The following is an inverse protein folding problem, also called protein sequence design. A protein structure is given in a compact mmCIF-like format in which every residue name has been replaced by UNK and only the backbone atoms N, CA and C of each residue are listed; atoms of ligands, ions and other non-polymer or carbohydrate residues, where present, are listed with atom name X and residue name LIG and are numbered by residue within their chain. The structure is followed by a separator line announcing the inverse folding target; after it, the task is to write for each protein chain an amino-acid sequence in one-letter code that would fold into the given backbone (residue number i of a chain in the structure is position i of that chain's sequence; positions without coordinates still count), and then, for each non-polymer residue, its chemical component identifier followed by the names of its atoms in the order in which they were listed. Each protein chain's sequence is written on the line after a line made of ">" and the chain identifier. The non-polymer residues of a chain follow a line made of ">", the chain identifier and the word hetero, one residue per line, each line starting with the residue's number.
data_IF_338716004593
#
_entry.id   IF_338716004593
#
_cell.length_a   1.000
_cell.length_b   1.000
_cell.length_c   1.000
_cell.angle_alpha   90.00
_cell.angle_beta   90.00
_cell.angle_gamma   90.00
#
_symmetry.space_group_name_H-M   'P 1'
#
loop_
_entity.id
_entity.type
_entity.pdbx_description
1 polymer ?
#
# COMPACT_ATOMS: atom_id res chain seq x y z
N UNK A 1 7.51 -20.90 35.78
CA UNK A 1 5.84 -20.67 36.38
C UNK A 1 5.42 -19.51 35.52
N UNK A 2 4.84 -19.70 33.97
CA UNK A 2 4.18 -19.30 32.62
C UNK A 2 2.75 -18.47 34.15
N UNK A 3 2.20 -17.17 34.13
CA UNK A 3 1.50 -16.77 34.41
C UNK A 3 0.37 -16.59 33.16
N UNK A 4 -0.77 -17.33 33.07
CA UNK A 4 -1.66 -16.98 32.25
C UNK A 4 -2.52 -16.32 32.72
N UNK A 5 -2.19 -14.83 32.11
CA UNK A 5 -3.44 -13.63 32.62
C UNK A 5 -4.45 -13.96 31.68
N UNK A 6 -6.10 -14.32 32.28
CA UNK A 6 -7.27 -14.16 31.77
C UNK A 6 -7.61 -12.68 31.69
N UNK A 7 -7.87 -12.15 30.57
CA UNK A 7 -7.99 -10.67 30.52
C UNK A 7 -9.91 -10.50 30.43
N UNK A 8 -10.29 -9.77 31.61
CA UNK A 8 -11.40 -9.08 31.45
C UNK A 8 -11.59 -7.84 31.17
N UNK A 9 -12.32 -7.85 29.44
CA UNK A 9 -13.29 -6.51 29.19
C UNK A 9 -14.39 -6.30 30.16
N UNK A 10 -13.91 -5.02 30.66
CA UNK A 10 -14.84 -4.48 31.67
C UNK A 10 -16.00 -3.66 31.34
N UNK A 11 -16.34 -3.66 30.15
CA UNK A 11 -18.23 -3.49 29.50
C UNK A 11 -17.97 -4.82 28.55
N UNK A 12 -19.02 -5.60 28.89
CA UNK A 12 -19.19 -6.82 28.85
C UNK A 12 -18.69 -8.14 29.00
N UNK A 13 -19.03 -8.71 29.98
CA UNK A 13 -18.60 -10.00 30.20
C UNK A 13 -18.97 -10.88 28.93
N UNK A 14 -17.85 -11.18 28.54
CA UNK A 14 -17.78 -12.25 27.54
C UNK A 14 -18.66 -13.47 27.86
N UNK A 15 -20.18 -13.45 27.78
CA UNK A 15 -20.82 -14.66 28.04
C UNK A 15 -20.28 -15.30 26.85
N UNK A 16 -19.81 -16.73 27.29
CA UNK A 16 -19.46 -17.90 26.22
C UNK A 16 -20.40 -18.11 25.30
N UNK A 17 -20.34 -17.44 24.29
CA UNK A 17 -21.06 -16.97 22.81
C UNK A 17 -21.42 -18.48 22.48
N UNK A 18 -22.43 -19.26 22.94
CA UNK A 18 -22.87 -19.95 22.56
C UNK A 18 -23.11 -20.06 21.29
N UNK A 19 -23.35 -18.96 20.65
CA UNK A 19 -23.74 -18.90 18.66
C UNK A 19 -22.56 -18.27 18.09
N UNK A 20 -22.23 -18.95 16.94
CA UNK A 20 -21.13 -19.08 16.28
C UNK A 20 -21.01 -17.63 15.56
N UNK A 21 -19.82 -16.99 15.70
CA UNK A 21 -20.02 -15.35 15.19
C UNK A 21 -20.56 -14.90 14.11
N UNK A 22 -20.28 -13.87 13.26
CA UNK A 22 -21.35 -13.70 12.07
C UNK A 22 -19.81 -13.27 11.53
N UNK A 23 -19.41 -13.68 10.43
CA UNK A 23 -18.37 -12.20 9.78
C UNK A 23 -18.61 -12.07 8.75
N UNK A 24 -18.58 -10.54 8.02
CA UNK A 24 -18.56 -9.87 7.10
C UNK A 24 -17.68 -9.52 6.10
N UNK A 25 -17.43 -10.10 4.97
CA UNK A 25 -15.80 -9.83 4.41
C UNK A 25 -16.36 -8.90 2.92
N UNK A 26 -15.20 -7.91 2.97
CA UNK A 26 -16.02 -6.84 2.19
C UNK A 26 -15.64 -7.33 0.22
N UNK A 27 -14.88 -8.45 0.15
CA UNK A 27 -14.93 -8.89 -1.14
C UNK A 27 -14.21 -10.29 -0.76
N UNK A 28 -14.04 -11.39 -1.95
CA UNK A 28 -13.81 -12.29 -2.03
C UNK A 28 -11.97 -12.55 -1.71
N UNK A 29 -11.69 -13.29 -0.94
CA UNK A 29 -10.36 -13.46 0.06
C UNK A 29 -10.06 -15.21 -0.22
N UNK A 30 -8.26 -15.26 0.00
CA UNK A 30 -7.72 -15.78 -0.59
C UNK A 30 -8.43 -17.30 0.35
N UNK A 31 -8.44 -18.81 -0.28
CA UNK A 31 -9.05 -20.32 0.13
C UNK A 31 -8.87 -19.96 1.55
N UNK A 32 -7.27 -20.36 1.79
CA UNK A 32 -7.16 -20.76 2.59
C UNK A 32 -7.18 -19.99 3.74
N UNK A 33 -7.93 -18.49 4.07
CA UNK A 33 -7.68 -17.80 5.24
C UNK A 33 -9.69 -18.03 4.88
N UNK A 34 -10.32 -17.78 3.73
CA UNK A 34 -11.85 -18.78 4.05
C UNK A 34 -12.41 -19.15 4.67
N UNK A 35 -11.32 -20.74 4.16
CA UNK A 35 -11.50 -22.09 5.16
C UNK A 35 -11.50 -21.61 6.77
N UNK A 36 -10.50 -21.13 6.99
CA UNK A 36 -10.27 -20.99 8.62
C UNK A 36 -11.33 -20.38 9.54
N UNK A 37 -11.54 -18.75 8.73
CA UNK A 37 -13.33 -18.05 8.63
C UNK A 37 -14.27 -19.33 9.29
N UNK A 38 -14.90 -19.49 7.74
CA UNK A 38 -15.59 -20.85 7.98
C UNK A 38 -16.17 -21.87 8.99
N UNK A 39 -14.73 -21.73 9.55
CA UNK A 39 -14.57 -22.87 10.54
C UNK A 39 -15.05 -22.25 12.13
N UNK A 40 -14.24 -20.84 12.13
CA UNK A 40 -14.70 -19.83 13.31
C UNK A 40 -16.14 -19.71 13.14
N UNK A 41 -17.28 -19.33 12.45
CA UNK A 41 -18.25 -18.72 12.35
C UNK A 41 -18.93 -18.78 10.91
N UNK A 42 -19.80 -18.30 11.11
CA UNK A 42 -20.88 -17.86 9.68
C UNK A 42 -20.02 -16.66 8.99
N UNK A 43 -20.08 -17.13 7.54
CA UNK A 43 -19.16 -15.83 7.15
C UNK A 43 -20.50 -15.44 5.57
N UNK A 44 -20.44 -14.28 5.31
CA UNK A 44 -21.28 -13.65 4.07
C UNK A 44 -19.94 -13.04 3.49
N UNK A 45 -19.98 -12.49 2.28
CA UNK A 45 -18.97 -12.15 1.51
C UNK A 45 -19.86 -11.42 0.73
N UNK A 46 -19.23 -10.04 0.60
CA UNK A 46 -19.34 -9.29 -0.49
C UNK A 46 -18.55 -10.16 -1.80
N UNK A 47 -19.92 -10.19 -2.99
CA UNK A 47 -19.18 -11.32 -3.79
C UNK A 47 -18.26 -10.57 -5.41
N UNK A 48 -18.66 -9.50 -5.28
CA UNK A 48 -17.81 -8.65 -6.40
C UNK A 48 -16.26 -8.65 -6.18
N UNK A 49 -15.56 -8.54 -6.89
CA UNK A 49 -13.94 -8.49 -6.31
C UNK A 49 -13.35 -7.08 -7.62
N UNK A 50 -14.39 -6.98 -8.70
CA UNK A 50 -14.10 -6.01 -9.38
C UNK A 50 -14.19 -4.87 -9.49
N UNK A 51 -14.83 -4.23 -8.24
CA UNK A 51 -15.06 -2.90 -7.37
C UNK A 51 -15.27 -3.02 -5.75
N UNK A 52 -14.60 -2.04 -5.26
CA UNK A 52 -14.92 -1.50 -4.16
C UNK A 52 -16.89 -2.05 -3.57
N UNK A 53 -17.03 -2.39 -2.44
CA UNK A 53 -18.17 -2.38 -2.14
C UNK A 53 -18.65 -1.09 -2.08
N UNK A 54 -20.37 -0.92 -2.27
CA UNK A 54 -21.29 0.42 -2.62
C UNK A 54 -21.05 0.42 -0.89
N UNK A 55 -21.07 2.10 -0.51
CA UNK A 55 -21.08 2.97 1.40
C UNK A 55 -22.67 2.26 1.65
N UNK A 56 -23.32 2.54 1.29
CA UNK A 56 -25.26 1.70 1.36
C UNK A 56 -25.19 0.26 1.36
N UNK A 57 -24.32 -0.68 0.84
CA UNK A 57 -24.47 -1.71 0.92
C UNK A 57 -23.53 -2.50 1.85
N UNK A 58 -22.24 -2.17 2.13
CA UNK A 58 -21.61 -2.00 3.26
C UNK A 58 -21.94 -1.65 4.87
N UNK A 59 -23.06 -0.72 5.00
CA UNK A 59 -24.16 -0.33 6.00
C UNK A 59 -25.12 -1.12 6.21
N UNK A 60 -25.72 -1.39 5.74
CA UNK A 60 -26.76 -2.72 5.33
C UNK A 60 -26.06 -4.16 5.81
N UNK A 61 -24.72 -4.45 5.64
CA UNK A 61 -23.96 -5.66 5.86
C UNK A 61 -23.85 -5.82 7.35
N UNK A 62 -22.91 -4.65 7.63
CA UNK A 62 -22.70 -4.55 8.99
C UNK A 62 -23.58 -4.52 9.89
N UNK A 63 -25.10 -4.24 10.04
CA UNK A 63 -25.80 -4.36 11.05
C UNK A 63 -26.28 -5.87 11.22
N UNK A 64 -25.80 -7.00 10.36
CA UNK A 64 -25.98 -8.04 11.03
C UNK A 64 -24.61 -9.09 11.12
N UNK A 65 -23.59 -8.31 11.42
CA UNK A 65 -22.27 -9.12 11.71
C UNK A 65 -21.46 -9.25 13.01
N UNK A 66 -21.19 -9.66 13.28
CA UNK A 66 -19.76 -9.43 15.13
C UNK A 66 -18.99 -8.97 14.57
N UNK A 67 -18.13 -9.46 12.94
CA UNK A 67 -16.59 -8.79 12.59
C UNK A 67 -17.15 -8.72 11.43
N UNK A 68 -16.27 -7.65 11.44
CA UNK A 68 -16.10 -6.90 10.18
C UNK A 68 -14.79 -7.19 9.44
N UNK A 69 -14.21 -7.91 8.51
CA UNK A 69 -13.20 -8.06 7.96
C UNK A 69 -13.36 -7.31 6.35
N UNK A 70 -12.30 -6.05 6.27
CA UNK A 70 -12.49 -5.32 5.55
C UNK A 70 -10.87 -5.17 4.66
N UNK A 71 -11.34 -4.67 3.33
CA UNK A 71 -9.63 -4.18 2.77
C UNK A 71 -9.31 -2.56 2.88
N UNK A 72 -8.21 -2.50 2.37
CA UNK A 72 -7.74 -1.07 2.03
C UNK A 72 -8.74 0.03 1.55
N UNK A 73 -9.23 -0.21 0.37
CA UNK A 73 -10.18 0.95 -0.05
C UNK A 73 -11.67 0.90 0.32
N UNK A 74 -11.82 -0.29 1.13
CA UNK A 74 -13.43 0.64 1.95
C UNK A 74 -13.18 1.36 2.69
N UNK A 75 -14.72 2.15 2.88
CA UNK A 75 -14.70 3.33 3.62
C UNK A 75 -15.53 2.69 5.29
N UNK A 76 -14.70 3.14 5.95
CA UNK A 76 -15.17 2.66 7.50
C UNK A 76 -14.80 3.58 8.21
N UNK A 77 -15.88 4.40 8.02
CA UNK A 77 -16.81 5.91 8.50
C UNK A 77 -17.35 5.73 9.57
N UNK A 78 -17.53 6.85 10.77
CA UNK A 78 -18.60 6.76 11.50
C UNK A 78 -20.02 6.35 11.06
N UNK A 79 -20.45 6.30 10.38
CA UNK A 79 -21.89 5.91 9.38
C UNK A 79 -21.69 4.46 9.79
N UNK A 80 -20.66 3.75 9.16
CA UNK A 80 -20.79 2.31 9.41
C UNK A 80 -20.39 1.85 10.66
N UNK A 81 -19.34 2.42 11.21
CA UNK A 81 -19.01 1.82 12.46
C UNK A 81 -20.45 2.26 13.66
N UNK A 82 -21.34 2.57 13.41
CA UNK A 82 -22.62 3.04 13.92
C UNK A 82 -23.62 2.56 14.01
N UNK A 83 -23.34 1.96 12.21
CA UNK A 83 -25.16 1.04 11.96
C UNK A 83 -24.70 0.03 12.44
N UNK A 84 -23.75 -0.64 13.70
CA UNK A 84 -23.93 -1.50 14.72
C UNK A 84 -23.27 -1.51 15.52
N UNK A 85 -24.30 -1.25 16.66
CA UNK A 85 -23.86 -1.10 17.70
C UNK A 85 -23.23 -2.34 18.92
N UNK A 86 -23.33 -3.52 18.15
CA UNK A 86 -23.09 -4.95 18.22
C UNK A 86 -22.12 -5.20 18.09
N UNK A 87 -21.33 -4.72 16.96
CA UNK A 87 -19.96 -5.12 16.41
C UNK A 87 -18.66 -4.81 17.28
N UNK A 88 -18.02 -6.25 17.13
CA UNK A 88 -17.20 -6.71 18.45
C UNK A 88 -16.19 -6.67 17.88
N UNK A 89 -15.54 -6.37 16.41
CA UNK A 89 -13.84 -5.95 15.61
C UNK A 89 -14.13 -5.66 14.37
N UNK A 90 -12.88 -4.99 14.04
CA UNK A 90 -12.81 -4.18 12.66
C UNK A 90 -11.40 -4.96 12.38
N UNK A 91 -10.97 -5.83 11.31
CA UNK A 91 -10.19 -6.56 11.06
C UNK A 91 -9.85 -5.85 9.36
N UNK A 92 -8.16 -5.34 9.55
CA UNK A 92 -8.13 -4.60 8.31
C UNK A 92 -6.97 -5.80 7.62
N UNK A 93 -7.59 -5.74 6.24
CA UNK A 93 -6.58 -6.35 5.01
C UNK A 93 -5.78 -5.59 4.84
N UNK A 94 -4.74 -4.59 5.70
CA UNK A 94 -4.28 -3.32 4.89
C UNK A 94 -2.98 -3.28 5.84
N UNK A 95 -1.85 -2.44 6.09
CA UNK A 95 -0.76 -2.33 6.89
C UNK A 95 -1.02 -1.25 7.73
N UNK A 96 -2.38 0.01 7.11
CA UNK A 96 -2.39 1.14 7.69
C UNK A 96 -3.82 1.15 8.58
N UNK A 97 -4.69 1.39 9.05
CA UNK A 97 -5.64 2.04 9.40
C UNK A 97 -6.51 3.24 8.62
N UNK A 98 -5.62 3.73 7.47
CA UNK A 98 -5.85 4.99 6.61
C UNK A 98 -7.33 4.53 6.43
N UNK A 99 -8.15 3.82 6.30
CA UNK A 99 -9.47 3.60 5.58
C UNK A 99 -10.08 3.60 6.85
N UNK A 100 -10.15 3.40 8.36
CA UNK A 100 -10.86 3.22 9.12
C UNK A 100 -11.16 4.49 9.93
N UNK A 101 -12.46 4.93 10.64
CA UNK A 101 -12.39 6.00 11.73
C UNK A 101 -11.86 4.93 12.82
N UNK A 102 -10.48 5.05 13.34
CA UNK A 102 -9.99 4.49 14.66
C UNK A 102 -10.67 5.29 16.11
N UNK A 103 -10.89 6.49 15.59
CA UNK A 103 -11.20 7.19 17.32
C UNK A 103 -12.74 6.59 17.88
N UNK A 104 -13.58 6.75 16.64
CA UNK A 104 -14.80 6.40 16.65
C UNK A 104 -14.69 5.05 16.70
N UNK A 105 -14.49 4.14 16.53
CA UNK A 105 -14.20 2.74 17.30
C UNK A 105 -13.73 2.41 18.43
N UNK A 106 -12.68 3.61 18.51
CA UNK A 106 -11.93 3.19 19.96
C UNK A 106 -13.14 4.04 20.79
N UNK A 107 -13.80 4.89 21.04
CA UNK A 107 -14.77 5.37 21.74
C UNK A 107 -16.22 4.27 21.91
N UNK A 108 -16.20 3.20 20.79
CA UNK A 108 -17.28 2.14 21.34
C UNK A 108 -16.90 1.01 21.46
N UNK A 109 -15.85 1.03 22.22
CA UNK A 109 -14.77 0.06 22.92
C UNK A 109 -14.02 -1.41 21.44
N UNK A 110 -14.38 -0.66 20.07
CA UNK A 110 -14.07 -1.75 19.07
C UNK A 110 -12.77 -1.71 19.16
N UNK A 111 -12.35 -3.12 19.03
CA UNK A 111 -10.42 -2.92 18.69
C UNK A 111 -10.49 -3.15 17.26
N UNK A 112 -9.72 -2.53 16.28
CA UNK A 112 -9.23 -2.56 14.70
C UNK A 112 -7.82 -3.07 14.78
N UNK A 113 -7.47 -3.95 13.80
CA UNK A 113 -6.81 -4.54 14.01
C UNK A 113 -6.11 -4.49 12.49
N UNK A 114 -4.59 -4.59 12.09
CA UNK A 114 -4.11 -4.17 10.70
C UNK A 114 -3.15 -5.61 10.36
N UNK A 115 -2.40 -5.64 9.40
CA UNK A 115 -1.48 -6.63 8.92
C UNK A 115 -0.19 -6.11 9.06
N UNK A 116 1.12 -6.73 9.46
CA UNK A 116 2.36 -6.53 9.39
C UNK A 116 2.88 -6.05 8.27
N UNK A 117 3.75 -5.67 8.07
CA UNK A 117 4.41 -5.19 6.16
C UNK A 117 5.10 -6.05 5.86
N UNK A 118 4.12 -7.23 5.67
CA UNK A 118 4.69 -8.40 4.81
C UNK A 118 4.19 -7.83 3.10
N UNK A 119 4.46 -7.07 2.77
CA UNK A 119 4.13 -6.49 1.28
C UNK A 119 5.61 -5.77 0.76
N UNK A 120 6.93 -6.20 1.78
CA UNK A 120 7.69 -5.17 1.71
C UNK A 120 8.38 -5.49 0.20
N UNK A 121 8.60 -6.89 0.21
CA UNK A 121 9.42 -7.75 -1.08
C UNK A 121 8.30 -7.76 -2.26
N UNK A 122 7.19 -7.83 -2.64
CA UNK A 122 6.03 -7.62 -3.44
C UNK A 122 6.23 -6.40 -4.13
N UNK A 123 6.04 -5.09 -3.28
CA UNK A 123 5.90 -3.98 -3.89
C UNK A 123 7.37 -3.20 -4.01
N UNK A 124 8.48 -3.91 -3.30
CA UNK A 124 9.97 -3.55 -3.82
C UNK A 124 9.92 -4.23 -5.69
N UNK A 125 9.78 -5.10 -5.80
CA UNK A 125 9.45 -5.71 -7.28
C UNK A 125 8.47 -4.92 -8.17
N UNK A 126 7.44 -4.47 -7.73
CA UNK A 126 6.71 -4.08 -8.83
C UNK A 126 7.37 -2.65 -8.64
N UNK A 127 8.12 -1.75 -7.50
CA UNK A 127 8.66 -0.58 -8.08
C UNK A 127 9.28 -0.73 -9.25
N UNK A 128 10.06 -1.85 -8.95
CA UNK A 128 11.46 -2.18 -10.33
C UNK A 128 10.32 -2.52 -11.76
N UNK A 129 9.60 -3.68 -11.82
CA UNK A 129 8.30 -3.61 -12.74
C UNK A 129 8.08 -2.19 -13.12
N UNK A 130 7.55 -1.40 -12.31
CA UNK A 130 7.53 -0.06 -12.95
C UNK A 130 8.17 0.83 -13.64
N UNK A 131 9.42 0.44 -13.37
CA UNK A 131 10.79 1.35 -13.22
C UNK A 131 11.59 0.89 -14.91
N UNK A 132 11.21 -0.60 -14.75
CA UNK A 132 11.87 -0.74 -16.16
C UNK A 132 10.95 -0.44 -16.81
N UNK A 133 9.24 -0.71 -16.83
CA UNK A 133 8.30 -0.47 -17.64
C UNK A 133 8.05 0.89 -18.53
N UNK A 134 8.73 1.81 -17.53
CA UNK A 134 8.40 3.18 -18.07
C UNK A 134 9.73 3.65 -18.74
N UNK A 135 10.74 3.11 -18.33
CA UNK A 135 12.13 3.35 -18.91
C UNK A 135 12.73 3.00 -20.16
N UNK A 136 11.77 1.75 -20.58
CA UNK A 136 12.39 1.31 -21.50
C UNK A 136 10.70 0.70 -22.36
N UNK A 137 9.87 1.45 -22.17
CA UNK A 137 8.52 1.59 -22.85
C UNK A 137 8.12 0.51 -23.26
N UNK A 138 7.94 0.06 -22.33
CA UNK A 138 7.79 -1.64 -22.62
C UNK A 138 5.78 -1.49 -22.68
N UNK A 139 4.92 -1.02 -22.29
CA UNK A 139 3.56 -0.91 -22.09
C UNK A 139 3.11 0.11 -23.90
N UNK A 140 4.42 0.71 -24.66
CA UNK A 140 4.21 0.79 -25.71
C UNK A 140 5.01 0.02 -27.07
N UNK A 141 5.69 -0.73 -26.51
CA UNK A 141 5.15 -1.47 -27.28
C UNK A 141 4.92 -3.26 -26.84
N UNK A 142 4.49 -3.36 -26.03
CA UNK A 142 3.35 -4.25 -26.15
C UNK A 142 2.31 -3.95 -27.04
N UNK A 143 1.45 -2.66 -26.75
CA UNK A 143 0.29 -2.58 -27.99
C UNK A 143 0.88 -2.40 -29.08
N UNK A 144 1.90 -1.76 -29.75
CA UNK A 144 2.31 -1.76 -30.95
C UNK A 144 2.53 -3.18 -31.41
N UNK A 145 2.87 -4.08 -30.85
CA UNK A 145 3.02 -5.65 -31.13
C UNK A 145 1.33 -6.08 -31.50
N UNK A 146 0.48 -5.86 -30.49
CA UNK A 146 -0.80 -6.55 -30.26
C UNK A 146 -1.51 -5.82 -31.73
N UNK A 147 -1.35 -4.77 -31.70
CA UNK A 147 -1.89 -4.07 -33.05
C UNK A 147 -1.04 -4.51 -34.50
N UNK A 148 -0.35 -5.51 -34.53
CA UNK A 148 -0.15 -5.76 -35.69
C UNK A 148 1.24 -4.90 -36.19
N UNK A 149 1.14 -4.17 -35.54
CA UNK A 149 2.37 -2.42 -36.62
C UNK A 149 4.06 -2.78 -35.68
N UNK A 150 4.08 -3.91 -35.73
CA UNK A 150 5.83 -4.69 -35.60
C UNK A 150 6.47 -3.97 -36.49
N UNK A 151 7.24 -2.72 -36.71
CA UNK A 151 8.26 -2.54 -37.97
C UNK A 151 9.71 -3.79 -38.06
N UNK A 152 10.13 -4.22 -37.21
CA UNK A 152 11.03 -5.01 -36.92
C UNK A 152 11.82 -4.20 -36.19
N UNK A 153 13.20 -4.48 -35.61
CA UNK A 153 14.32 -3.93 -34.74
C UNK A 153 14.87 -2.64 -35.43
N UNK A 154 14.05 -1.48 -35.80
CA UNK A 154 14.52 -0.14 -36.06
C UNK A 154 15.69 0.89 -35.38
N UNK A 155 16.68 1.02 -35.36
CA UNK A 155 17.75 2.03 -34.77
C UNK A 155 17.18 3.29 -33.63
N UNK A 156 15.91 3.79 -34.44
CA UNK A 156 15.53 5.20 -33.39
C UNK A 156 14.26 4.63 -33.51
N UNK A 157 13.55 3.36 -33.55
CA UNK A 157 12.49 3.20 -32.82
C UNK A 157 12.04 2.83 -31.20
N UNK A 158 11.26 3.82 -30.46
CA UNK A 158 10.33 3.46 -29.21
C UNK A 158 12.43 3.40 -28.17
N UNK A 159 13.12 4.29 -28.65
CA UNK A 159 14.25 4.27 -27.58
C UNK A 159 13.82 4.47 -26.39
N UNK A 160 14.23 3.44 -25.78
CA UNK A 160 14.09 3.83 -23.81
C UNK A 160 15.86 4.86 -23.20
N UNK A 161 15.54 4.37 -21.57
CA UNK A 161 16.70 4.71 -21.23
C UNK A 161 17.34 3.53 -20.63
N UNK A 162 18.45 3.39 -20.35
CA UNK A 162 19.03 2.51 -19.74
C UNK A 162 18.86 2.58 -17.99
N UNK A 163 18.91 1.32 -17.69
CA UNK A 163 18.57 1.35 -15.96
C UNK A 163 19.75 1.14 -15.50
N UNK A 164 20.82 0.01 -15.87
CA UNK A 164 21.97 -0.28 -14.99
C UNK A 164 22.69 0.82 -15.51
N UNK A 165 23.83 0.89 -13.91
CA UNK A 165 24.93 1.74 -13.60
C UNK A 165 24.24 3.48 -13.58
N UNK A 166 23.07 3.30 -13.79
CA UNK A 166 22.30 4.89 -13.27
C UNK A 166 22.08 5.11 -11.83
N UNK A 167 21.67 5.94 -11.07
CA UNK A 167 21.84 6.98 -10.45
C UNK A 167 20.14 6.61 -9.86
N UNK A 168 19.88 5.83 -8.26
CA UNK A 168 18.23 6.17 -7.61
C UNK A 168 18.19 6.50 -6.73
N UNK A 169 17.33 7.53 -6.21
CA UNK A 169 17.23 8.13 -5.17
C UNK A 169 16.14 7.67 -4.59
N UNK A 170 15.71 7.52 -3.50
CA UNK A 170 15.03 6.77 -2.55
C UNK A 170 14.40 7.71 -1.24
N UNK A 171 13.40 8.56 -1.48
CA UNK A 171 12.97 9.01 -0.88
C UNK A 171 12.08 8.50 0.51
N UNK A 172 12.29 8.67 1.58
CA UNK A 172 12.12 7.68 2.43
C UNK A 172 12.88 6.22 2.32
N UNK A 173 13.96 6.02 2.04
CA UNK A 173 14.50 5.06 1.59
C UNK A 173 15.51 4.24 2.42
N UNK A 174 15.69 4.77 3.93
CA UNK A 174 15.69 4.36 5.17
C UNK A 174 14.69 2.93 5.65
N UNK A 175 13.29 3.13 5.14
CA UNK A 175 12.41 2.17 5.83
C UNK A 175 12.62 0.44 5.08
N UNK A 176 11.57 -0.11 5.30
CA UNK A 176 11.75 -1.80 4.86
C UNK A 176 11.78 -1.47 3.47
N UNK A 177 10.83 -1.28 2.60
CA UNK A 177 10.59 -1.14 1.14
C UNK A 177 11.78 -0.28 0.75
N UNK A 178 12.51 1.05 1.04
CA UNK A 178 13.30 1.34 0.53
C UNK A 178 14.54 0.48 0.42
N UNK A 179 14.92 -0.11 1.88
CA UNK A 179 16.07 -0.96 1.60
C UNK A 179 16.01 -2.13 0.65
N UNK A 180 14.69 -2.47 0.87
CA UNK A 180 14.39 -3.67 -0.53
C UNK A 180 14.19 -3.32 -2.14
N UNK A 181 14.14 -2.43 -2.00
CA UNK A 181 14.35 -1.58 -3.47
C UNK A 181 16.08 -1.46 -3.68
N UNK A 182 16.92 -0.66 -2.53
CA UNK A 182 17.95 -1.02 -2.53
C UNK A 182 18.69 -1.71 -2.98
N UNK A 183 18.76 -2.96 -2.34
CA UNK A 183 18.91 -4.40 -2.55
C UNK A 183 18.77 -4.74 -3.86
N UNK A 184 17.55 -4.45 -4.57
CA UNK A 184 17.80 -4.81 -6.71
C UNK A 184 18.35 -3.99 -7.00
N UNK A 185 18.39 -2.82 -6.45
CA UNK A 185 19.42 -1.76 -7.16
C UNK A 185 20.84 -1.96 -7.45
N UNK A 186 20.88 -3.01 -6.48
CA UNK A 186 22.65 -3.39 -6.94
C UNK A 186 23.15 -4.47 -7.30
N UNK A 187 21.68 -5.00 -7.62
CA UNK A 187 22.04 -5.99 -8.68
C UNK A 187 21.92 -5.42 -10.09
N UNK A 188 21.37 -3.87 -10.25
CA UNK A 188 21.76 -3.12 -11.13
C UNK A 188 22.85 -2.30 -11.40
N UNK A 189 23.73 -2.65 -10.42
CA UNK A 189 24.85 -2.05 -10.39
C UNK A 189 24.82 -0.29 -10.56
N UNK A 190 23.44 0.01 -9.59
CA UNK A 190 22.99 1.44 -9.66
C UNK A 190 23.56 1.95 -8.66
N UNK A 191 24.20 3.35 -8.20
CA UNK A 191 24.39 4.01 -6.85
C UNK A 191 22.99 4.62 -6.35
N UNK A 192 23.10 4.48 -5.14
CA UNK A 192 21.69 4.42 -4.66
C UNK A 192 21.63 5.31 -3.40
N UNK A 193 20.93 6.44 -3.23
CA UNK A 193 21.52 7.72 -2.67
C UNK A 193 19.74 7.32 -2.28
N UNK A 194 19.85 8.05 -0.86
CA UNK A 194 18.71 7.92 -0.05
C UNK A 194 18.51 9.37 1.06
N UNK A 195 17.05 9.57 1.33
CA UNK A 195 16.48 10.86 1.69
C UNK A 195 15.81 10.43 3.07
N UNK A 196 15.64 10.63 4.38
CA UNK A 196 15.07 10.31 4.93
C UNK A 196 14.93 11.53 6.38
N UNK A 197 14.09 12.29 7.19
CA UNK A 197 14.09 13.45 7.65
C UNK A 197 14.97 13.56 8.90
N UNK A 198 15.29 12.11 9.11
CA UNK A 198 16.15 11.69 10.70
C UNK A 198 17.52 10.48 9.63
N UNK A 199 18.84 11.07 9.50
CA UNK A 199 19.53 10.03 8.61
C UNK A 199 19.56 8.88 9.64
N UNK A 200 20.04 7.61 8.83
CA UNK A 200 20.23 6.42 9.63
C UNK A 200 21.47 6.49 10.16
N UNK A 201 21.59 5.30 11.11
CA UNK A 201 23.51 4.80 11.58
C UNK A 201 23.85 4.59 10.52
N UNK A 202 25.55 4.83 10.63
CA UNK A 202 26.18 4.08 9.65
C UNK A 202 26.25 3.16 9.34
N UNK A 203 26.12 2.24 10.12
CA UNK A 203 25.80 0.67 10.11
C UNK A 203 24.69 0.24 9.37
N UNK A 204 23.86 1.08 9.26
CA UNK A 204 22.44 0.71 8.54
C UNK A 204 22.57 1.21 6.90
N UNK A 205 23.50 2.29 6.82
CA UNK A 205 23.81 2.48 5.49
C UNK A 205 24.72 1.57 4.96
N UNK A 206 25.47 1.40 5.36
CA UNK A 206 26.78 0.15 5.26
C UNK A 206 26.03 -0.92 4.28
N UNK A 207 25.29 -1.38 6.05
CA UNK A 207 24.81 -2.83 5.32
C UNK A 207 23.67 -2.92 3.87
N UNK A 208 23.06 -1.92 3.98
CA UNK A 208 21.81 -1.61 2.84
C UNK A 208 22.45 -0.97 1.28
N UNK A 209 23.55 -0.31 1.62
CA UNK A 209 24.11 0.22 0.80
C UNK A 209 23.72 1.54 0.26
N UNK A 210 23.06 1.95 1.39
CA UNK A 210 23.24 3.50 1.13
C UNK A 210 24.14 5.16 1.25
N UNK A 211 23.87 5.75 0.25
CA UNK A 211 24.65 7.01 0.76
C UNK A 211 23.20 8.01 1.32
N UNK A 212 23.56 8.45 2.05
CA UNK A 212 22.44 9.75 2.48
C UNK A 212 22.85 10.73 1.82
N UNK A 213 22.09 12.03 1.63
CA UNK A 213 22.34 12.62 0.93
C UNK A 213 20.58 13.92 1.18
N UNK A 214 21.24 15.35 1.32
CA UNK A 214 20.28 16.54 1.12
C UNK A 214 19.16 15.97 0.15
N UNK A 215 17.80 16.60 0.32
CA UNK A 215 16.55 16.30 -0.76
C UNK A 215 16.56 16.65 -2.17
N UNK A 216 17.47 17.96 -1.84
CA UNK A 216 17.90 18.89 -3.40
C UNK A 216 18.69 18.06 -3.96
N UNK A 217 19.65 17.56 -3.59
CA UNK A 217 20.42 16.91 -3.92
C UNK A 217 20.33 15.14 -4.52
N UNK A 218 19.86 14.97 -3.66
CA UNK A 218 18.91 13.47 -4.17
C UNK A 218 18.37 13.62 -6.10
N UNK A 219 17.57 14.68 -5.54
CA UNK A 219 16.43 15.25 -6.86
C UNK A 219 17.35 15.81 -7.77
N UNK A 220 18.36 16.32 -7.93
CA UNK A 220 19.73 16.70 -9.14
C UNK A 220 20.56 15.36 -9.43
N UNK A 221 20.69 14.21 -8.75
CA UNK A 221 21.51 13.73 -8.97
C UNK A 221 21.10 12.44 -9.35
N UNK A 222 19.83 12.45 -9.01
CA UNK A 222 19.44 10.67 -9.47
C UNK A 222 18.43 10.89 -10.55
N UNK A 223 19.03 9.59 -11.56
CA UNK A 223 18.02 9.23 -13.11
C UNK A 223 16.69 8.31 -12.56
N UNK A 224 16.28 8.03 -11.15
CA UNK A 224 15.47 7.40 -10.76
C UNK A 224 15.08 8.15 -9.31
N UNK A 225 13.66 8.79 -8.82
CA UNK A 225 13.31 9.53 -7.58
C UNK A 225 12.20 8.36 -7.95
N UNK A 226 12.39 7.24 -6.38
CA UNK A 226 11.83 6.90 -6.33
C UNK A 226 11.11 6.68 -5.01
N UNK A 227 9.46 6.60 -4.30
CA UNK A 227 8.81 7.00 -2.92
C UNK A 227 8.65 6.01 -2.42
N UNK A 228 9.12 6.32 -1.37
CA UNK A 228 8.61 5.07 -0.06
C UNK A 228 8.45 6.00 1.64
N UNK A 229 8.26 7.22 1.26
CA UNK A 229 8.04 7.77 2.88
C UNK A 229 6.50 7.39 3.32
N UNK A 230 6.00 7.68 4.69
CA UNK A 230 4.49 7.79 4.40
C UNK A 230 4.14 8.39 4.13
N UNK A 231 2.42 8.48 3.85
CA UNK A 231 1.75 9.49 3.88
C UNK A 231 1.76 10.30 5.45
N UNK A 232 1.51 11.83 5.34
CA UNK A 232 1.46 12.62 6.53
C UNK A 232 1.28 13.89 6.35
N UNK A 233 0.48 14.53 7.32
CA UNK A 233 0.87 15.92 7.17
C UNK A 233 1.78 16.66 6.50
N UNK A 234 3.11 16.30 6.71
CA UNK A 234 4.59 16.39 6.34
C UNK A 234 5.00 16.35 4.96
N UNK A 235 4.50 14.82 4.78
CA UNK A 235 5.20 14.16 3.25
C UNK A 235 4.14 14.74 2.31
N UNK A 236 2.79 15.02 2.53
CA UNK A 236 1.60 15.53 1.68
C UNK A 236 2.60 16.53 0.66
N UNK A 237 1.81 16.74 -0.60
CA UNK A 237 2.78 17.02 -1.73
C UNK A 237 4.04 17.08 -1.56
N UNK A 238 5.06 16.67 -0.73
CA UNK A 238 6.30 16.48 -0.57
C UNK A 238 7.26 16.61 -2.17
N UNK A 239 6.69 16.29 -3.23
CA UNK A 239 7.21 16.21 -4.21
C UNK A 239 6.12 17.16 -5.31
N UNK A 240 6.39 18.42 -5.34
CA UNK A 240 5.49 19.67 -6.00
C UNK A 240 6.13 19.94 -7.35
N UNK A 241 5.47 20.80 -7.78
CA UNK A 241 6.58 21.73 -8.57
C UNK A 241 7.94 22.23 -8.22
N UNK A 242 8.25 22.63 -7.31
CA UNK A 242 9.50 22.98 -7.14
C UNK A 242 10.78 21.90 -7.16
N UNK A 243 9.95 20.82 -6.37
CA UNK A 243 11.02 19.21 -6.39
C UNK A 243 11.57 18.78 -7.73
N UNK A 244 10.08 18.72 -8.47
CA UNK A 244 10.11 18.51 -9.84
C UNK A 244 11.25 19.18 -10.56
N UNK A 245 10.87 20.53 -10.50
CA UNK A 245 12.22 21.26 -10.81
C UNK A 245 13.34 21.19 -11.00
N UNK A 246 13.95 20.60 -9.51
CA UNK A 246 15.50 20.11 -9.13
C UNK A 246 15.26 19.11 -9.95
N UNK A 247 14.51 17.98 -10.55
CA UNK A 247 15.25 16.98 -11.65
C UNK A 247 15.67 16.93 -12.90
N UNK A 248 16.56 15.87 -13.20
CA UNK A 248 17.22 15.73 -14.43
C UNK A 248 16.07 15.85 -15.66
N UNK A 249 16.16 16.97 -16.35
CA UNK A 249 14.92 16.27 -17.78
C UNK A 249 15.04 14.84 -18.26
N UNK A 250 15.80 13.88 -18.01
CA UNK A 250 15.95 12.42 -18.47
C UNK A 250 15.48 12.06 -17.29
N UNK A 251 15.08 12.17 -16.05
CA UNK A 251 14.56 11.92 -14.79
C UNK A 251 13.01 10.93 -14.50
N UNK A 252 13.23 9.98 -13.92
CA UNK A 252 11.58 9.30 -13.92
C UNK A 252 11.63 9.37 -12.32
N UNK A 253 9.81 9.32 -11.96
CA UNK A 253 9.54 9.40 -10.71
C UNK A 253 8.66 8.37 -10.92
N UNK A 254 8.78 7.17 -9.53
CA UNK A 254 8.24 5.76 -9.16
C UNK A 254 7.46 5.75 -7.76
N UNK A 255 6.64 6.16 -7.65
CA UNK A 255 5.24 6.11 -6.63
C UNK A 255 4.77 4.59 -6.11
N UNK A 256 5.37 3.92 -5.45
CA UNK A 256 4.25 2.61 -4.67
C UNK A 256 4.23 2.65 -3.54
N UNK A 257 4.03 4.23 -2.99
CA UNK A 257 4.03 4.53 -1.57
C UNK A 257 2.76 4.95 -1.43
N UNK A 258 2.05 6.31 -1.34
CA UNK A 258 0.82 7.15 -1.51
C UNK A 258 0.80 8.08 -2.57
N UNK A 259 -0.30 8.09 -3.35
CA UNK A 259 -0.84 9.03 -4.06
C UNK A 259 -0.10 10.42 -3.79
N UNK A 260 -0.88 11.00 -2.87
CA UNK A 260 -0.71 12.18 -2.33
C UNK A 260 0.88 12.81 -1.83
N UNK A 261 1.49 12.25 -1.51
CA UNK A 261 3.28 12.62 -1.56
C UNK A 261 3.71 13.11 -2.54
N UNK A 262 3.04 13.32 -3.84
CA UNK A 262 2.88 13.70 -4.94
C UNK A 262 1.52 14.66 -5.33
N UNK A 263 2.31 15.85 -5.60
CA UNK A 263 0.99 16.80 -6.34
C UNK A 263 0.44 16.45 -7.74
N UNK A 264 -0.06 15.70 -8.10
CA UNK A 264 -0.77 15.08 -8.66
C UNK A 264 -0.53 16.33 -10.07
N UNK A 265 -1.74 17.01 -9.99
CA UNK A 265 -1.61 18.48 -10.77
C UNK A 265 0.01 18.96 -11.45
N UNK A 266 0.91 19.04 -10.27
CA UNK A 266 2.18 19.59 -10.61
C UNK A 266 3.17 18.97 -11.78
N UNK A 267 2.84 17.18 -11.18
CA UNK A 267 3.39 15.85 -12.09
C UNK A 267 3.11 15.52 -13.76
N UNK A 268 1.38 15.78 -13.71
CA UNK A 268 0.68 15.86 -14.68
C UNK A 268 1.66 17.10 -16.20
N UNK A 269 1.79 18.76 -14.78
CA UNK A 269 2.04 19.60 -15.94
C UNK A 269 3.53 19.45 -16.38
N UNK A 270 4.46 18.75 -15.66
CA UNK A 270 5.31 18.54 -15.55
C UNK A 270 5.87 17.11 -16.64
N UNK A 271 4.60 16.29 -16.57
CA UNK A 271 5.18 14.97 -18.03
C UNK A 271 4.67 15.63 -19.05
N UNK A 272 3.73 16.56 -19.19
CA UNK A 272 3.72 17.02 -20.31
C UNK A 272 4.15 18.00 -21.17
N UNK A 273 5.01 18.99 -20.04
CA UNK A 273 6.09 19.86 -20.77
C UNK A 273 7.43 18.95 -21.01
N UNK A 274 7.28 17.82 -20.97
CA UNK A 274 8.90 17.21 -21.06
C UNK A 274 9.72 17.53 -19.91
N UNK A 275 9.08 18.31 -18.79
CA UNK A 275 10.05 18.91 -17.97
C UNK A 275 11.23 17.43 -17.16
N UNK A 276 10.65 16.63 -17.20
CA UNK A 276 10.98 15.06 -17.06
C UNK A 276 10.18 14.10 -17.63
N UNK A 277 11.24 12.65 -17.82
CA UNK A 277 11.02 11.79 -19.19
C UNK A 277 10.39 11.31 -18.80
N UNK A 278 9.94 10.63 -17.38
CA UNK A 278 8.16 10.03 -17.28
C UNK A 278 8.20 9.68 -15.94
N UNK A 279 6.86 8.85 -15.96
CA UNK A 279 6.65 7.82 -14.48
C UNK A 279 6.08 6.87 -14.08
N UNK A 280 6.38 5.82 -12.98
CA UNK A 280 5.77 4.48 -13.38
C UNK A 280 4.92 5.27 -11.50
N UNK A 281 3.61 4.96 -11.75
CA UNK A 281 3.09 5.62 -10.56
C UNK A 281 1.88 4.12 -10.22
N UNK A 282 1.91 3.23 -9.39
CA UNK A 282 1.13 2.41 -8.24
C UNK A 282 0.01 3.25 -7.73
N UNK A 283 -0.02 4.09 -7.40
CA UNK A 283 -1.23 5.25 -6.21
C UNK A 283 -1.46 6.38 -6.85
N UNK A 284 -2.52 6.87 -6.24
CA UNK A 284 -2.87 8.22 -6.92
C UNK A 284 -3.54 8.70 -5.79
N UNK A 285 -3.55 10.61 -6.32
CA UNK A 285 -4.08 11.61 -4.92
C UNK A 285 -5.21 11.17 -4.39
N UNK A 286 -6.20 10.42 -5.46
CA UNK A 286 -8.04 10.56 -5.18
C UNK A 286 -8.38 9.02 -5.57
N UNK A 287 -7.48 7.96 -4.88
CA UNK A 287 -7.99 6.80 -5.41
C UNK A 287 -9.71 6.11 -4.79
N UNK A 288 -10.22 5.42 -5.91
CA UNK A 288 -9.78 4.98 -6.90
C UNK A 288 -9.71 5.70 -8.03
N UNK A 289 -10.08 7.29 -8.27
CA UNK A 289 -10.05 8.27 -9.05
C UNK A 289 -8.52 8.74 -9.59
N UNK A 290 -8.24 8.07 -10.95
CA UNK A 290 -7.04 9.09 -11.42
C UNK A 290 -7.61 9.76 -12.50
N UNK A 291 -6.53 11.42 -12.16
CA UNK A 291 -6.56 11.79 -12.96
C UNK A 291 -6.49 11.82 -14.60
N UNK A 292 -7.55 12.68 -15.31
CA UNK A 292 -7.77 11.88 -16.81
C UNK A 292 -6.88 12.52 -17.47
N UNK A 293 -5.71 13.22 -17.35
CA UNK A 293 -4.48 13.48 -18.31
C UNK A 293 -3.34 12.27 -17.74
N UNK A 294 -3.46 11.85 -16.91
CA UNK A 294 -2.49 11.39 -16.54
C UNK A 294 -2.83 9.84 -17.84
N UNK A 295 -4.06 9.59 -17.84
CA UNK A 295 -4.41 8.60 -18.80
C UNK A 295 -4.50 8.48 -20.32
N UNK A 296 -3.84 10.11 -20.65
CA UNK A 296 -3.63 10.11 -22.00
C UNK A 296 -1.85 10.16 -22.28
N UNK A 297 -1.02 10.40 -21.21
CA UNK A 297 -0.24 10.48 -21.66
C UNK A 297 1.21 9.01 -21.77
N UNK A 298 1.74 8.94 -22.87
CA UNK A 298 2.69 8.08 -23.15
C UNK A 298 3.72 7.61 -22.37
N UNK A 299 4.82 8.86 -21.56
CA UNK A 299 5.64 8.69 -20.54
C UNK A 299 5.36 8.29 -19.76
N UNK A 300 3.96 7.71 -19.25
CA UNK A 300 3.09 7.28 -18.27
C UNK A 300 2.77 5.93 -17.89
N UNK A 301 3.77 5.07 -16.82
CA UNK A 301 3.01 3.97 -16.66
C UNK A 301 2.02 3.49 -15.46
N UNK A 302 0.85 3.04 -15.67
CA UNK A 302 0.08 3.11 -14.10
C UNK A 302 -0.67 1.79 -13.84
N UNK A 303 -0.41 1.70 -12.51
CA UNK A 303 -0.96 0.36 -12.14
C UNK A 303 -1.92 0.61 -11.24
N UNK A 304 -3.35 -0.14 -10.76
CA UNK A 304 -4.00 -0.07 -9.95
C UNK A 304 -3.95 -0.67 -8.24
N UNK A 305 -2.51 -0.05 -8.02
CA UNK A 305 -2.37 -0.03 -6.24
C UNK A 305 -1.82 -1.70 -6.51
N UNK A 306 -1.41 -2.30 -6.97
CA UNK A 306 -0.68 -3.70 -7.13
C UNK A 306 0.21 -4.43 -5.84
N UNK A 307 0.88 -3.44 -5.43
CA UNK A 307 2.17 -3.45 -4.62
C UNK A 307 1.91 -4.69 -3.35
N UNK A 308 0.99 -5.10 -3.25
CA UNK A 308 0.35 -6.42 -2.19
C UNK A 308 0.30 -7.02 -3.53
N UNK A 309 -0.61 -6.63 -4.61
CA UNK A 309 -1.18 -7.75 -5.58
C UNK A 309 -0.16 -9.14 -5.49
N UNK A 310 0.31 -9.94 -4.98
CA UNK A 310 0.67 -11.32 -5.43
C UNK A 310 -0.33 -12.33 -4.38
N UNK A 311 -0.11 -13.43 -5.13
CA UNK A 311 -1.10 -14.74 -4.50
C UNK A 311 -0.49 -15.40 -3.18
N UNK A 312 0.50 -14.88 -3.00
CA UNK A 312 1.34 -15.46 -1.37
C UNK A 312 1.10 -14.13 -0.92
N UNK A 313 1.60 -12.97 -1.31
CA UNK A 313 0.92 -11.66 -0.42
C UNK A 313 -0.22 -12.03 0.24
N UNK A 314 -1.34 -11.84 -0.57
CA UNK A 314 -2.51 -11.34 -0.78
C UNK A 314 -3.07 -13.09 0.70
N UNK A 315 -2.45 -14.03 -0.06
CA UNK A 315 -3.16 -15.37 0.63
C UNK A 315 -2.77 -14.92 2.50
N UNK A 316 -0.96 -14.42 2.63
CA UNK A 316 -0.01 -14.36 3.58
C UNK A 316 -0.98 -13.02 4.46
N UNK A 317 -1.56 -12.08 4.02
CA UNK A 317 -2.24 -11.18 4.80
C UNK A 317 -4.02 -11.32 5.37
N UNK A 318 -4.12 -12.42 4.51
CA UNK A 318 -5.99 -12.52 4.69
C UNK A 318 -5.83 -13.76 5.72
N UNK A 319 -4.46 -14.17 6.21
CA UNK A 319 -4.49 -15.62 7.07
C UNK A 319 -3.98 -14.66 8.17
N UNK A 320 -3.19 -13.51 8.41
CA UNK A 320 -2.39 -13.04 9.49
C UNK A 320 -3.77 -12.47 10.09
N UNK A 321 -4.65 -11.87 9.56
CA UNK A 321 -6.25 -10.95 9.51
C UNK A 321 -7.20 -12.04 10.75
N UNK A 322 -7.07 -13.44 9.97
CA UNK A 322 -7.63 -14.60 10.83
C UNK A 322 -6.90 -14.64 11.95
N UNK A 323 -5.64 -14.63 11.95
CA UNK A 323 -5.05 -14.69 13.37
C UNK A 323 -5.58 -14.00 14.00
N UNK A 324 -6.01 -12.45 13.92
CA UNK A 324 -6.17 -11.66 15.18
C UNK A 324 -7.76 -12.04 15.39
N UNK A 325 -8.35 -12.14 14.38
CA UNK A 325 -9.93 -12.54 14.42
C UNK A 325 -9.77 -13.70 15.66
N UNK A 326 -9.03 -14.95 15.06
CA UNK A 326 -9.00 -15.90 16.46
C UNK A 326 -8.87 -15.51 17.30
N UNK A 327 -7.70 -14.90 17.62
CA UNK A 327 -6.59 -14.40 19.18
C UNK A 327 -7.82 -13.54 20.00
N UNK A 328 -8.64 -13.06 19.07
CA UNK A 328 -10.13 -12.29 20.22
C UNK A 328 -10.97 -12.97 20.30
N UNK A 329 -11.66 -13.62 19.02
CA UNK A 329 -12.38 -15.36 19.87
C UNK A 329 -12.04 -15.97 20.97
N UNK A 330 -10.73 -15.88 20.96
CA UNK A 330 -10.49 -17.32 22.04
C UNK A 330 -9.66 -16.12 23.60
N UNK A 331 -10.45 -15.19 23.60
CA UNK A 331 -10.23 -14.17 24.73
C UNK A 331 -8.69 -13.70 25.00
N UNK A 332 -8.03 -13.32 24.07
CA UNK A 332 -6.14 -13.23 23.71
C UNK A 332 -6.53 -11.86 22.91
N UNK A 333 -5.65 -11.19 23.39
CA UNK A 333 -4.92 -9.68 22.49
C UNK A 333 -4.77 -9.77 21.37
N UNK A 334 -5.28 -9.24 20.51
CA UNK A 334 -4.70 -9.63 18.37
C UNK A 334 -3.50 -9.21 18.50
N UNK A 335 -2.38 -9.92 18.32
CA UNK A 335 -0.90 -8.92 17.73
C UNK A 335 -0.86 -7.91 17.17
N UNK A 336 -1.85 -7.39 16.47
CA UNK A 336 -1.78 -6.36 15.59
C UNK A 336 -2.74 -5.18 15.77
N UNK A 337 -3.13 -5.01 17.07
CA UNK A 337 -4.17 -4.13 17.98
C UNK A 337 -4.02 -2.70 17.39
N UNK A 338 -4.30 -1.93 16.62
CA UNK A 338 -4.06 -0.47 16.29
C UNK A 338 -4.05 0.67 17.78
N UNK A 339 -5.50 0.05 18.40
CA UNK A 339 -6.05 0.55 19.50
C UNK A 339 -6.25 -0.02 20.77
N UNK A 340 -4.88 -0.60 21.34
CA UNK A 340 -5.25 -1.75 21.91
C UNK A 340 -5.76 -1.52 24.01
N UNK A 341 -5.79 -0.37 23.76
CA UNK A 341 -6.55 0.72 24.80
C UNK A 341 -8.14 -0.06 25.17
N UNK A 342 -8.61 -0.57 24.11
CA UNK A 342 -10.11 -0.52 24.11
C UNK A 342 -9.84 -2.41 24.71
N UNK A 343 -8.67 -3.14 24.73
CA UNK A 343 -8.76 -4.59 24.87
C UNK A 343 -9.12 -4.74 26.80
N UNK A 344 -8.88 -3.54 27.54
CA UNK A 344 -9.00 -3.90 28.98
C UNK A 344 -7.34 -4.45 29.57
N UNK A 345 -6.61 -3.04 30.04
CA UNK A 345 -5.74 -3.65 30.60
C UNK A 345 -6.17 -4.71 32.20
#
# INVERSE_FOLDING_TARGET
>A
RTMRGRWRCRHRAVAAVTAKPRVFVTQPIADSALKRLRALGSVKIFPDDSRIIPHRALIAAIRKADILFCLLHDKIDRAVIAANPTLRHIASQSISPSNVDVAEATKRGIPVTVVPPVTTDATADLNFGLMLAVARRIMEGDRLVRAGRFPGGQSRHLLGSIVHGRTIGLIGGGGLIGKAVARRAHGFSMRVLYWTPRRKPEGEEREAGLTFVPLDDLLRESDFVSLHSPLTAQTRHQIGAREIGLMKKTAFIINTARGAIVDEAALVRALRSKKIAGAGLDVFEHEPKVHTELKKLKNVVLAPHLGSATVEVRAQMANIVVDNIEALLGGRAPPNCVNPQVLGT
#
